data_IF_203917102730
#
_entry.id   IF_203917102730
#
_cell.length_a   1.000
_cell.length_b   1.000
_cell.length_c   1.000
_cell.angle_alpha   90.00
_cell.angle_beta   90.00
_cell.angle_gamma   90.00
#
_symmetry.space_group_name_H-M   'P 1'
#
loop_
_entity.id
_entity.type
_entity.pdbx_description
1 polymer ?
#
# COMPACT_ATOMS: atom_id res chain seq x y z
N UNK A 1 17.59 -11.91 13.02
CA UNK A 1 18.08 -11.53 13.50
C UNK A 1 18.23 -10.19 14.54
N UNK A 2 17.86 -9.85 15.55
CA UNK A 2 17.84 -8.48 16.13
C UNK A 2 18.91 -7.90 16.51
N UNK A 3 19.20 -6.91 15.71
CA UNK A 3 20.95 -6.16 15.86
C UNK A 3 20.59 -5.25 16.95
N UNK A 4 21.72 -5.25 17.93
CA UNK A 4 22.37 -4.18 18.86
C UNK A 4 22.92 -3.11 18.66
N UNK A 5 22.12 -1.92 19.44
CA UNK A 5 22.25 -0.35 19.06
C UNK A 5 23.65 -0.38 18.58
N UNK A 6 24.57 -0.89 19.22
CA UNK A 6 25.96 -0.48 17.98
C UNK A 6 26.63 -1.01 17.41
N UNK A 7 25.49 -2.25 16.45
CA UNK A 7 25.82 -2.79 15.36
C UNK A 7 25.19 -1.54 14.26
N UNK A 8 23.54 -1.03 15.00
CA UNK A 8 23.02 -0.16 14.30
C UNK A 8 23.80 1.07 13.96
N UNK A 9 24.49 1.90 15.15
CA UNK A 9 25.68 3.01 15.07
C UNK A 9 26.81 2.86 14.34
N UNK A 10 26.93 1.52 13.89
CA UNK A 10 28.13 1.11 13.54
C UNK A 10 28.04 1.34 11.74
N UNK A 11 26.73 0.89 11.40
CA UNK A 11 26.15 0.67 10.03
C UNK A 11 25.84 2.26 9.50
N UNK A 12 25.16 3.23 10.29
CA UNK A 12 24.93 4.61 10.01
C UNK A 12 26.43 5.34 10.47
N UNK A 13 27.26 4.99 10.73
CA UNK A 13 28.26 5.72 10.73
C UNK A 13 29.79 5.29 9.80
N UNK A 14 29.10 4.00 8.58
CA UNK A 14 29.97 3.87 7.87
C UNK A 14 28.73 3.71 6.40
N UNK A 15 28.54 4.25 6.67
CA UNK A 15 27.66 5.06 5.05
C UNK A 15 27.31 6.76 5.12
N UNK A 16 27.57 7.26 4.37
CA UNK A 16 27.35 8.59 4.18
C UNK A 16 26.27 9.12 4.18
N UNK A 17 25.02 8.33 3.36
CA UNK A 17 23.56 8.64 3.03
C UNK A 17 23.19 8.78 4.84
N UNK A 18 23.28 7.61 4.90
CA UNK A 18 22.44 7.84 6.42
C UNK A 18 23.28 8.42 7.48
N UNK A 19 24.52 8.66 7.69
CA UNK A 19 24.86 9.61 8.68
C UNK A 19 24.92 10.77 8.54
N UNK A 20 24.52 11.24 7.15
CA UNK A 20 23.77 13.14 7.15
C UNK A 20 22.20 13.01 7.23
N UNK A 21 21.80 11.79 7.60
CA UNK A 21 20.06 11.89 7.86
C UNK A 21 20.42 11.58 9.39
N UNK A 22 20.68 11.17 9.98
CA UNK A 22 20.97 11.03 11.08
C UNK A 22 21.60 12.25 12.00
N UNK A 23 22.74 13.00 11.15
CA UNK A 23 22.91 14.41 11.68
C UNK A 23 22.13 15.17 12.05
N UNK A 24 20.86 14.95 10.91
CA UNK A 24 19.63 16.52 11.15
C UNK A 24 18.64 15.95 11.91
N UNK A 25 19.16 14.90 13.04
CA UNK A 25 17.85 14.31 13.78
C UNK A 25 18.40 15.03 15.17
N UNK A 26 17.24 15.12 16.24
CA UNK A 26 17.70 15.56 17.40
C UNK A 26 17.67 14.29 18.22
N UNK A 27 18.45 14.40 19.72
CA UNK A 27 18.80 13.37 20.48
C UNK A 27 18.16 12.32 20.26
N UNK A 28 16.72 12.64 20.95
CA UNK A 28 15.41 12.24 21.27
C UNK A 28 15.16 11.35 19.73
N UNK A 29 15.14 11.66 18.70
CA UNK A 29 14.88 11.01 17.63
C UNK A 29 15.56 10.34 17.16
N UNK A 30 16.72 10.01 17.10
CA UNK A 30 17.84 9.49 17.52
C UNK A 30 18.25 8.15 18.13
N UNK A 31 17.98 8.14 19.49
CA UNK A 31 17.37 7.27 20.58
C UNK A 31 16.42 6.51 19.87
N UNK A 32 15.18 7.11 19.65
CA UNK A 32 14.12 6.66 19.38
C UNK A 32 14.40 5.64 18.14
N UNK A 33 15.18 5.77 17.33
CA UNK A 33 15.41 5.37 16.25
C UNK A 33 16.67 3.85 16.45
N UNK A 34 17.14 3.96 17.07
CA UNK A 34 18.11 3.34 17.41
C UNK A 34 17.61 1.92 18.00
N UNK A 35 15.89 2.75 19.20
CA UNK A 35 14.82 1.68 20.43
C UNK A 35 14.32 0.44 19.25
N UNK A 36 13.79 1.03 17.93
CA UNK A 36 13.10 0.35 16.44
C UNK A 36 14.07 -0.71 16.16
N UNK A 37 15.07 -0.46 15.80
CA UNK A 37 16.04 -0.82 15.06
C UNK A 37 16.80 -1.88 15.68
N UNK A 38 17.04 -1.95 17.14
CA UNK A 38 17.29 -3.20 18.45
C UNK A 38 16.12 -3.72 18.44
N UNK A 39 15.15 -3.65 18.11
CA UNK A 39 13.77 -4.24 18.62
C UNK A 39 13.41 -3.89 20.41
N UNK A 40 14.14 -2.56 20.69
CA UNK A 40 13.59 -2.39 22.37
C UNK A 40 12.47 -1.85 21.83
N UNK A 41 11.76 -1.24 21.12
CA UNK A 41 10.71 -0.82 20.93
C UNK A 41 10.06 -0.76 19.53
N UNK A 42 9.17 -1.90 19.56
CA UNK A 42 8.21 -2.22 18.15
C UNK A 42 7.34 -0.87 17.57
N UNK A 43 7.92 -0.62 15.85
CA UNK A 43 7.11 -0.15 15.42
C UNK A 43 5.82 -0.37 14.92
N UNK A 44 4.52 0.46 15.03
CA UNK A 44 3.51 0.36 14.61
C UNK A 44 3.54 0.69 13.08
N UNK A 45 3.32 -0.59 12.42
CA UNK A 45 3.55 -0.72 11.06
C UNK A 45 2.31 0.15 10.40
N UNK A 46 1.08 -0.04 11.11
CA UNK A 46 -0.23 0.74 10.74
C UNK A 46 -0.18 1.96 10.38
N UNK A 47 1.29 2.89 11.15
CA UNK A 47 1.04 4.16 11.04
C UNK A 47 1.29 4.54 9.65
N UNK A 48 0.65 5.47 8.81
CA UNK A 48 0.46 5.89 7.48
C UNK A 48 1.80 5.60 6.90
N UNK A 49 2.76 6.78 7.34
CA UNK A 49 4.36 7.15 6.87
C UNK A 49 5.13 5.81 6.84
N UNK A 50 5.01 4.97 7.56
CA UNK A 50 5.58 3.67 8.00
C UNK A 50 5.33 2.70 7.06
N UNK A 51 3.64 2.58 6.93
CA UNK A 51 3.27 1.73 6.13
C UNK A 51 3.28 1.69 4.71
N UNK A 52 3.12 3.06 4.32
CA UNK A 52 4.02 3.84 2.64
C UNK A 52 4.82 3.29 2.01
N UNK A 53 5.85 3.63 3.22
CA UNK A 53 7.26 3.22 2.63
C UNK A 53 8.00 1.60 3.20
N UNK A 54 7.14 0.94 3.84
CA UNK A 54 7.67 -0.58 3.80
C UNK A 54 7.24 -1.00 2.75
N UNK A 55 5.91 -0.65 2.65
CA UNK A 55 5.03 -1.28 1.62
C UNK A 55 5.18 -0.50 0.58
N UNK A 56 5.79 0.27 0.04
CA UNK A 56 6.28 1.20 -1.14
C UNK A 56 6.30 0.01 -2.40
N UNK A 57 5.18 -0.44 -3.05
CA UNK A 57 5.63 -1.46 -4.55
C UNK A 57 6.26 -1.24 -5.54
N UNK A 58 6.96 0.21 -5.16
CA UNK A 58 7.83 0.73 -6.34
C UNK A 58 9.33 0.12 -5.64
N UNK A 59 9.52 -0.06 -4.34
CA UNK A 59 10.80 0.18 -4.14
C UNK A 59 11.13 -1.72 -3.63
N UNK A 60 10.34 -2.07 -2.79
CA UNK A 60 10.14 -3.06 -2.51
C UNK A 60 8.55 -4.14 -2.58
N UNK A 61 8.75 -4.60 -4.33
CA UNK A 61 7.29 -5.38 -4.17
C UNK A 61 7.09 -6.56 -4.08
N UNK A 62 8.06 -7.00 -3.46
CA UNK A 62 8.26 -8.72 -3.32
C UNK A 62 7.59 -8.35 -1.41
N UNK A 63 7.67 -7.60 -0.97
CA UNK A 63 6.62 -7.21 0.74
C UNK A 63 5.45 -7.50 0.80
N UNK A 64 4.98 -6.11 -0.23
CA UNK A 64 3.38 -5.94 -0.70
C UNK A 64 3.13 -7.74 -1.69
N UNK A 65 3.52 -8.33 -2.11
CA UNK A 65 3.24 -9.34 -2.74
C UNK A 65 3.36 -11.00 -1.54
N UNK A 66 4.14 -10.35 -0.82
CA UNK A 66 4.03 -11.38 0.28
C UNK A 66 3.03 -11.18 0.91
N UNK A 67 2.81 -9.91 1.90
CA UNK A 67 1.25 -9.65 2.37
C UNK A 67 0.29 -10.20 1.47
N UNK A 68 0.32 -9.71 0.50
CA UNK A 68 -1.29 -9.62 -0.68
C UNK A 68 -1.56 -11.86 -0.61
N UNK A 69 -0.29 -11.97 -0.69
CA UNK A 69 -0.34 -13.64 -0.83
C UNK A 69 -0.55 -14.49 0.41
N UNK A 70 -0.64 -14.07 1.71
CA UNK A 70 -1.02 -14.46 2.37
C UNK A 70 -2.43 -14.38 3.30
N UNK A 71 -3.23 -12.93 2.77
CA UNK A 71 -4.09 -12.21 2.65
C UNK A 71 -5.52 -13.28 1.77
N UNK A 72 -4.95 -13.14 0.31
CA UNK A 72 -5.55 -14.15 -0.63
C UNK A 72 -5.31 -15.50 -0.30
N UNK A 73 -4.33 -16.41 0.04
CA UNK A 73 -4.28 -17.26 0.55
C UNK A 73 -3.68 -17.90 -1.43
N UNK A 74 -2.65 -17.19 -2.04
CA UNK A 74 -2.97 -17.97 -2.93
C UNK A 74 -1.49 -16.79 -3.42
N UNK A 75 -0.70 -17.70 -4.25
CA UNK A 75 0.48 -16.62 -4.76
C UNK A 75 0.36 -15.73 -5.75
N UNK A 76 0.66 -14.45 -5.42
CA UNK A 76 0.36 -13.06 -6.36
C UNK A 76 1.61 -12.63 -6.06
N UNK A 77 1.42 -12.41 -7.78
CA UNK A 77 2.41 -11.19 -7.99
C UNK A 77 2.29 -9.95 -8.78
N UNK A 78 3.26 -9.30 -8.36
CA UNK A 78 2.72 -8.04 -9.25
C UNK A 78 3.41 -7.55 -10.50
N UNK A 79 2.04 -7.30 -11.55
CA UNK A 79 2.61 -6.92 -12.83
C UNK A 79 2.66 -5.35 -13.47
N UNK A 80 2.02 -4.66 -12.36
CA UNK A 80 2.30 -3.30 -12.58
C UNK A 80 1.83 -2.26 -10.96
N UNK A 81 2.50 -1.38 -10.73
CA UNK A 81 1.32 -0.46 -9.82
C UNK A 81 0.60 0.68 -10.88
N UNK A 82 -0.51 0.77 -10.20
CA UNK A 82 -1.16 1.82 -10.42
C UNK A 82 -1.31 2.84 -9.79
N UNK A 83 -1.98 4.10 -10.71
CA UNK A 83 -2.13 5.54 -9.58
C UNK A 83 -2.88 5.30 -8.51
N UNK A 84 -2.63 6.23 -7.98
CA UNK A 84 -3.07 6.18 -6.18
C UNK A 84 -4.60 6.67 -6.44
N UNK A 85 -5.08 7.92 -7.55
CA UNK A 85 -6.23 8.67 -7.54
C UNK A 85 -6.47 7.85 -9.14
N UNK A 86 -8.27 8.10 -9.33
CA UNK A 86 -8.74 8.21 -10.08
C UNK A 86 -8.75 9.68 -11.18
N UNK A 87 -8.52 9.63 -12.49
CA UNK A 87 -8.36 10.78 -13.10
C UNK A 87 -10.00 11.60 -13.09
N UNK A 88 -9.64 13.03 -12.72
CA UNK A 88 -10.94 13.64 -12.34
C UNK A 88 -12.07 13.62 -14.03
N UNK A 89 -13.18 13.86 -13.45
CA UNK A 89 -13.81 13.89 -14.58
C UNK A 89 -14.32 15.38 -14.00
N UNK A 90 -14.27 16.08 -13.29
CA UNK A 90 -14.76 17.15 -13.30
C UNK A 90 -14.16 17.93 -11.75
N UNK A 91 -14.54 19.19 -11.87
CA UNK A 91 -13.79 20.11 -10.84
C UNK A 91 -14.61 19.43 -9.38
N UNK A 92 -15.69 19.09 -9.39
CA UNK A 92 -16.46 19.13 -7.56
C UNK A 92 -16.42 17.57 -7.20
N UNK A 93 -15.91 16.90 -8.28
CA UNK A 93 -15.49 15.22 -7.69
C UNK A 93 -14.77 15.19 -6.48
N UNK A 94 -15.13 14.76 -5.31
CA UNK A 94 -14.32 14.01 -4.71
C UNK A 94 -13.39 13.08 -4.80
N UNK A 95 -11.70 13.45 -4.38
CA UNK A 95 -10.74 12.77 -4.96
C UNK A 95 -10.90 11.54 -4.03
N UNK A 96 -10.57 10.30 -4.56
CA UNK A 96 -10.73 8.86 -3.54
C UNK A 96 -9.30 8.65 -4.21
N UNK A 97 -8.34 9.02 -2.47
CA UNK A 97 -7.15 8.56 -2.57
C UNK A 97 -6.67 7.60 -1.75
N UNK A 98 -6.02 6.44 -2.31
CA UNK A 98 -5.47 5.22 -1.96
C UNK A 98 -4.27 5.33 -1.31
N UNK A 99 -3.70 4.04 -0.65
CA UNK A 99 -2.42 3.65 -0.03
C UNK A 99 -1.28 3.39 -1.43
N UNK A 100 -1.81 2.09 -1.71
CA UNK A 100 -0.99 0.89 -2.15
C UNK A 100 -2.28 0.86 -3.60
N UNK A 101 -2.13 0.26 -4.60
CA UNK A 101 -2.86 0.24 -5.70
C UNK A 101 -1.51 -0.44 -6.56
N UNK A 102 -2.15 -1.93 -6.66
CA UNK A 102 -1.25 -3.02 -7.35
C UNK A 102 -2.40 -3.53 -8.98
N UNK A 103 -1.56 -3.74 -9.50
CA UNK A 103 -2.55 -4.68 -10.87
C UNK A 103 -1.38 -6.28 -10.78
N UNK A 104 -2.30 -7.18 -10.74
CA UNK A 104 -1.81 -8.74 -9.97
C UNK A 104 -1.52 -9.15 -11.82
N UNK A 105 -0.32 -10.19 -11.61
CA UNK A 105 -0.14 -10.99 -13.21
C UNK A 105 -1.55 -11.80 -13.79
N UNK A 106 -2.45 -12.13 -12.66
CA UNK A 106 -3.98 -12.38 -13.48
C UNK A 106 -4.91 -11.67 -13.73
N UNK A 107 -4.40 -10.15 -13.88
CA UNK A 107 -5.13 -8.39 -14.22
C UNK A 107 -5.94 -8.58 -13.23
N UNK A 108 -6.26 -9.10 -12.03
CA UNK A 108 -7.13 -8.13 -11.20
C UNK A 108 -6.45 -7.23 -10.45
N UNK A 109 -7.19 -6.40 -10.01
CA UNK A 109 -6.41 -5.30 -9.25
C UNK A 109 -6.50 -5.66 -7.46
N UNK A 110 -6.02 -5.19 -7.08
CA UNK A 110 -5.55 -5.03 -5.66
C UNK A 110 -5.25 -3.59 -4.86
N UNK A 111 -6.11 -3.24 -3.83
CA UNK A 111 -5.66 -1.91 -2.95
C UNK A 111 -5.53 -2.63 -1.93
N UNK A 112 -4.74 -1.75 -0.83
CA UNK A 112 -4.13 -2.18 0.49
C UNK A 112 -4.44 -0.39 1.01
N UNK A 113 -5.58 -0.54 2.10
CA UNK A 113 -5.47 0.65 2.48
C UNK A 113 -5.29 0.27 4.44
N UNK A 114 -4.62 1.40 4.85
CA UNK A 114 -4.51 1.29 6.51
C UNK A 114 -5.13 2.40 6.99
N UNK A 115 -6.09 2.07 8.12
CA UNK A 115 -7.18 2.99 8.93
C UNK A 115 -6.63 3.33 10.03
N UNK A 116 -6.51 4.20 10.97
CA UNK A 116 -6.05 4.09 12.46
C UNK A 116 -7.25 3.55 13.60
N UNK A 117 -8.42 4.41 12.72
CA UNK A 117 -9.73 4.35 13.26
C UNK A 117 -10.54 3.73 12.61
N UNK A 118 -11.66 2.97 13.23
CA UNK A 118 -13.10 2.53 12.48
C UNK A 118 -13.76 3.76 12.21
N UNK A 119 -14.10 4.35 11.48
CA UNK A 119 -15.09 5.55 10.81
C UNK A 119 -16.36 5.09 10.81
N UNK A 120 -17.10 6.06 11.12
CA UNK A 120 -18.43 5.40 11.05
C UNK A 120 -18.78 5.24 9.32
N UNK A 121 -19.63 4.07 9.36
CA UNK A 121 -19.85 3.24 7.87
C UNK A 121 -18.26 2.93 7.19
N UNK A 122 -17.96 2.02 8.00
CA UNK A 122 -16.84 1.09 7.22
C UNK A 122 -17.05 0.39 6.28
N UNK A 123 -18.36 0.09 5.28
CA UNK A 123 -18.39 -0.79 4.40
C UNK A 123 -18.84 0.33 3.03
N UNK A 124 -19.46 1.73 3.47
CA UNK A 124 -19.62 2.56 2.47
C UNK A 124 -18.51 3.05 1.90
N UNK A 125 -17.47 2.98 2.94
CA UNK A 125 -16.00 3.66 2.25
C UNK A 125 -15.27 2.73 1.68
N UNK A 126 -15.44 1.40 1.84
CA UNK A 126 -14.96 0.25 1.52
C UNK A 126 -15.61 0.15 -0.16
N UNK A 127 -17.12 0.31 -0.19
CA UNK A 127 -18.00 0.39 -1.32
C UNK A 127 -17.57 1.04 -2.30
N UNK A 128 -17.00 2.65 -1.80
CA UNK A 128 -16.71 3.77 -2.73
C UNK A 128 -15.30 3.24 -3.61
N UNK A 129 -14.30 2.54 -2.55
CA UNK A 129 -12.73 2.13 -3.25
C UNK A 129 -13.14 1.13 -4.44
N UNK A 130 -13.92 0.18 -3.66
CA UNK A 130 -13.98 -1.27 -4.34
C UNK A 130 -14.78 -0.61 -5.80
N UNK A 131 -15.82 0.06 -6.39
CA UNK A 131 -16.63 0.96 -6.73
C UNK A 131 -15.52 1.90 -7.88
N UNK A 132 -14.17 2.57 -7.32
CA UNK A 132 -13.79 3.41 -8.23
C UNK A 132 -12.73 2.39 -9.08
N UNK A 133 -12.17 1.45 -8.43
CA UNK A 133 -11.51 0.04 -8.71
C UNK A 133 -12.00 -0.34 -10.27
N UNK A 134 -13.33 -1.08 -9.64
CA UNK A 134 -14.04 -1.38 -10.62
C UNK A 134 -14.38 -0.73 -12.09
N UNK A 135 -14.41 0.83 -11.91
CA UNK A 135 -14.43 1.71 -12.99
C UNK A 135 -13.53 1.88 -13.87
N UNK A 136 -12.10 1.53 -12.98
CA UNK A 136 -10.47 1.88 -13.57
C UNK A 136 -10.37 0.56 -14.53
N UNK A 137 -10.77 -0.86 -13.87
CA UNK A 137 -10.72 -2.23 -14.63
C UNK A 137 -11.68 -2.32 -15.68
N UNK A 138 -12.90 -1.46 -15.97
CA UNK A 138 -13.42 -1.48 -16.87
C UNK A 138 -12.96 -0.81 -18.40
N UNK A 139 -12.36 0.45 -17.41
CA UNK A 139 -12.05 1.38 -18.50
C UNK A 139 -10.73 0.67 -19.44
N UNK A 140 -10.07 0.17 -18.56
CA UNK A 140 -8.44 -0.29 -19.06
C UNK A 140 -9.12 -1.64 -20.00
N UNK A 141 -9.87 -2.66 -19.58
CA UNK A 141 -9.93 -3.45 -20.17
C UNK A 141 -10.72 -3.48 -21.56
N UNK A 142 -11.59 -2.66 -21.37
CA UNK A 142 -11.84 -1.69 -22.59
C UNK A 142 -11.09 -1.17 -23.61
N UNK A 143 -10.16 -0.64 -22.92
CA UNK A 143 -9.49 0.17 -24.01
C UNK A 143 -8.54 -0.61 -24.60
N UNK A 144 -8.27 -1.35 -23.62
CA UNK A 144 -7.14 -2.91 -23.95
C UNK A 144 -7.52 -3.45 -25.25
N UNK A 145 -9.17 -3.89 -25.06
CA UNK A 145 -9.62 -4.51 -26.17
C UNK A 145 -10.16 -3.79 -27.27
N UNK A 146 -9.96 -2.53 -27.49
CA UNK A 146 -10.25 -1.52 -28.68
C UNK A 146 -8.84 -0.95 -29.67
N UNK A 147 -7.78 -1.59 -28.40
CA UNK A 147 -6.54 -1.34 -29.56
C UNK A 147 -6.54 -3.26 -30.21
N UNK A 148 -6.92 -3.56 -29.31
CA UNK A 148 -6.95 -5.16 -30.31
C UNK A 148 -8.21 -5.44 -31.54
N UNK A 149 -8.35 -4.23 -31.58
CA UNK A 149 -9.98 -4.64 -32.47
C UNK A 149 -10.93 -5.89 -32.30
N UNK A 150 -11.12 -6.35 -30.76
CA UNK A 150 -11.77 -7.18 -30.44
C UNK A 150 -13.26 -6.22 -29.52
N UNK A 151 -14.50 -6.84 -29.45
CA UNK A 151 -15.48 -6.97 -29.09
C UNK A 151 -15.46 -6.76 -27.56
N UNK A 152 -15.88 -5.82 -26.56
CA UNK A 152 -15.78 -5.98 -25.65
C UNK A 152 -16.89 -6.72 -24.78
N UNK A 153 -16.75 -7.62 -23.92
CA UNK A 153 -17.52 -8.30 -23.23
C UNK A 153 -17.27 -8.20 -21.76
N UNK A 154 -18.34 -7.83 -20.64
CA UNK A 154 -18.37 -7.61 -19.20
C UNK A 154 -17.43 -9.11 -18.73
N UNK A 155 -17.63 -10.33 -19.08
CA UNK A 155 -16.61 -11.46 -19.05
C UNK A 155 -15.26 -10.98 -18.44
N UNK A 156 -14.32 -10.06 -19.42
CA UNK A 156 -13.06 -9.98 -19.10
C UNK A 156 -12.54 -9.31 -17.93
N UNK A 157 -14.18 -8.71 -17.50
CA UNK A 157 -13.22 -7.77 -15.77
C UNK A 157 -13.00 -8.51 -15.20
N UNK A 158 -11.43 -8.09 -14.88
CA UNK A 158 -11.40 -9.39 -13.69
C UNK A 158 -11.52 -8.83 -12.37
N UNK A 159 -11.14 -9.36 -11.68
CA UNK A 159 -11.30 -9.61 -9.83
C UNK A 159 -11.09 -7.50 -9.36
N UNK A 160 -11.35 -7.36 -8.76
CA UNK A 160 -10.66 -6.15 -7.48
C UNK A 160 -10.99 -6.01 -6.35
N UNK A 161 -9.83 -6.47 -5.78
CA UNK A 161 -9.92 -6.69 -4.35
C UNK A 161 -9.74 -5.15 -3.60
N UNK A 162 -10.09 -5.31 -2.01
CA UNK A 162 -9.73 -3.83 -1.47
C UNK A 162 -9.56 -4.26 -0.21
N UNK A 163 -8.45 -4.13 0.32
CA UNK A 163 -8.16 -4.53 1.74
C UNK A 163 -7.65 -3.19 2.42
N UNK A 164 -9.14 -3.75 3.79
CA UNK A 164 -8.54 -2.47 4.52
C UNK A 164 -8.02 -2.81 5.95
N UNK A 165 -6.81 -2.70 6.33
CA UNK A 165 -5.90 -2.98 7.47
C UNK A 165 -6.45 -1.82 8.73
N UNK A 166 -7.17 -2.18 9.85
CA UNK A 166 -7.51 -1.70 10.83
C UNK A 166 -6.52 -1.66 11.82
N UNK A 167 -5.83 -0.14 12.21
CA UNK A 167 -5.47 -0.47 13.87
C UNK A 167 -6.04 -1.07 15.23
N UNK A 168 -7.19 -0.20 15.29
CA UNK A 168 -8.64 -0.84 16.04
C UNK A 168 -9.97 -1.61 15.18
N UNK A 169 -10.35 -2.81 15.16
CA UNK A 169 -11.74 -3.14 14.61
C UNK A 169 -12.73 -2.34 14.30
N UNK A 170 -13.40 -1.69 13.31
CA UNK A 170 -15.13 -0.90 13.38
C UNK A 170 -15.59 -1.65 14.40
N UNK A 171 -16.39 -0.90 15.01
CA UNK A 171 -17.50 -1.70 15.97
C UNK A 171 -18.81 -2.60 15.64
N UNK A 172 -19.28 -2.32 13.88
CA UNK A 172 -19.84 -2.39 13.28
C UNK A 172 -20.14 -2.88 11.89
N UNK A 173 -18.95 -4.21 12.22
CA UNK A 173 -18.81 -5.34 11.16
C UNK A 173 -18.99 -6.35 12.01
#
# INVERSE_FOLDING_TARGET
MIRTREEVRKEITGNDRLMKVWQGWNREQQELFLDYCSGQRGVRILYDTFFKEILDPNTTPERVEELLSLILKQKVKILKVLPLESPRLGDEQSLIVMDVVVELEDHSIANLEVQKAGYYFPGQRAACYSSDLLLRQYRRVREDLEKQEKRFSYREIKKVYTIILYEKSPKEF
#
